data_IF_946012478924
#
_entry.id   IF_946012478924
#
_cell.length_a   1.000
_cell.length_b   1.000
_cell.length_c   1.000
_cell.angle_alpha   90.00
_cell.angle_beta   90.00
_cell.angle_gamma   90.00
#
_symmetry.space_group_name_H-M   'P 1'
#
loop_
_entity.id
_entity.type
_entity.pdbx_description
1 polymer ?
#
# COMPACT_ATOMS: atom_id res chain seq x y z
N UNK A 1 66.25 -29.20 8.62
CA UNK A 1 64.75 -29.81 9.60
C UNK A 1 63.70 -29.12 9.62
N UNK A 2 64.16 -28.02 10.34
CA UNK A 2 63.06 -26.50 10.83
C UNK A 2 62.07 -26.03 9.86
N UNK A 3 62.28 -25.89 8.37
CA UNK A 3 61.49 -25.52 7.18
C UNK A 3 59.82 -26.62 7.28
N UNK A 4 60.14 -28.06 7.09
CA UNK A 4 59.09 -29.11 6.54
C UNK A 4 58.25 -29.32 7.95
N UNK A 5 58.75 -29.43 8.87
CA UNK A 5 57.19 -28.43 9.83
C UNK A 5 56.63 -27.64 9.91
N UNK A 6 57.20 -26.59 9.58
CA UNK A 6 56.25 -25.08 9.27
C UNK A 6 55.45 -25.32 8.37
N UNK A 7 55.83 -26.16 7.23
CA UNK A 7 55.17 -26.25 5.93
C UNK A 7 53.77 -27.24 6.55
N UNK A 8 53.82 -28.12 7.03
CA UNK A 8 52.75 -29.07 7.80
C UNK A 8 51.79 -28.25 9.09
N UNK A 9 52.12 -27.67 9.39
CA UNK A 9 51.35 -26.55 10.59
C UNK A 9 50.34 -25.90 9.81
N UNK A 10 51.24 -25.15 8.76
CA UNK A 10 50.34 -24.52 7.72
C UNK A 10 49.38 -25.34 7.18
N UNK A 11 49.42 -26.25 6.83
CA UNK A 11 48.77 -26.86 6.06
C UNK A 11 47.50 -27.39 6.36
N UNK A 12 47.93 -27.73 8.12
CA UNK A 12 46.81 -28.53 8.78
C UNK A 12 45.89 -27.39 9.29
N UNK A 13 46.36 -26.11 9.69
CA UNK A 13 45.65 -25.03 9.96
C UNK A 13 44.89 -24.34 9.06
N UNK A 14 45.08 -24.49 7.62
CA UNK A 14 44.04 -24.02 6.47
C UNK A 14 43.52 -24.76 5.68
N UNK A 15 43.33 -26.08 6.07
CA UNK A 15 41.84 -27.07 5.75
C UNK A 15 40.82 -27.10 7.05
N UNK A 16 39.84 -26.19 7.35
CA UNK A 16 38.76 -26.47 8.01
C UNK A 16 38.73 -27.86 8.09
N UNK A 17 38.36 -28.12 9.38
CA UNK A 17 38.24 -29.01 9.66
C UNK A 17 36.56 -29.75 9.65
N UNK A 18 36.43 -31.37 8.98
CA UNK A 18 35.08 -31.73 8.17
C UNK A 18 33.98 -31.35 9.25
N UNK A 19 33.93 -31.51 10.83
CA UNK A 19 33.44 -31.35 11.95
C UNK A 19 32.98 -29.59 11.88
N UNK A 20 34.56 -28.43 11.73
CA UNK A 20 33.57 -27.12 11.57
C UNK A 20 32.80 -26.66 10.13
N UNK A 21 33.10 -27.21 8.66
CA UNK A 21 32.55 -27.23 7.86
C UNK A 21 30.86 -27.52 8.20
N UNK A 22 30.93 -29.03 8.67
CA UNK A 22 29.74 -29.42 8.15
C UNK A 22 28.88 -28.72 9.28
N UNK A 23 29.12 -28.20 10.81
CA UNK A 23 28.60 -26.45 11.68
C UNK A 23 27.97 -25.83 10.69
N UNK A 24 28.90 -25.27 10.08
CA UNK A 24 28.78 -24.02 9.05
C UNK A 24 27.47 -23.64 8.09
N UNK A 25 27.83 -25.05 7.66
CA UNK A 25 26.73 -25.34 6.48
C UNK A 25 25.31 -25.65 7.17
N UNK A 26 25.24 -26.20 8.14
CA UNK A 26 23.93 -26.57 9.16
C UNK A 26 23.59 -24.95 9.33
N UNK A 27 23.96 -23.82 10.24
CA UNK A 27 23.42 -22.79 10.29
C UNK A 27 23.17 -22.23 9.37
N UNK A 28 24.19 -21.86 7.99
CA UNK A 28 23.42 -21.50 6.74
C UNK A 28 22.22 -21.93 6.32
N UNK A 29 22.26 -23.29 6.52
CA UNK A 29 20.95 -24.08 6.10
C UNK A 29 19.23 -23.75 6.89
N UNK A 30 19.82 -23.15 7.83
CA UNK A 30 18.69 -22.66 8.94
C UNK A 30 18.26 -21.28 8.20
N UNK A 31 19.49 -20.55 8.19
CA UNK A 31 19.20 -18.89 8.03
C UNK A 31 18.59 -19.16 6.62
N UNK A 32 18.92 -19.69 5.74
CA UNK A 32 17.64 -19.65 4.40
C UNK A 32 16.57 -20.55 4.64
N UNK A 33 16.75 -21.60 5.71
CA UNK A 33 14.94 -21.63 6.12
C UNK A 33 13.96 -20.87 6.30
N UNK A 34 14.78 -20.31 7.17
CA UNK A 34 13.79 -18.88 8.10
C UNK A 34 13.77 -17.81 7.05
N UNK A 35 14.90 -17.19 6.26
CA UNK A 35 14.51 -15.91 5.29
C UNK A 35 13.64 -16.67 3.87
N UNK A 36 13.45 -17.98 3.82
CA UNK A 36 12.89 -18.59 2.77
C UNK A 36 11.34 -18.61 3.26
N UNK A 37 10.74 -19.38 4.62
CA UNK A 37 9.61 -19.09 5.09
C UNK A 37 9.05 -17.85 5.27
N UNK A 38 10.07 -16.51 6.36
CA UNK A 38 9.62 -15.13 6.70
C UNK A 38 9.54 -14.91 4.97
N UNK A 39 9.99 -14.77 4.08
CA UNK A 39 9.71 -13.83 3.12
C UNK A 39 8.70 -14.98 1.98
N UNK A 40 8.33 -15.92 1.83
CA UNK A 40 6.96 -16.65 1.66
C UNK A 40 6.05 -16.04 2.20
N UNK A 41 5.89 -15.99 3.29
CA UNK A 41 4.94 -15.41 4.33
C UNK A 41 4.76 -13.76 4.30
N UNK A 42 5.58 -13.31 3.80
CA UNK A 42 5.34 -11.81 3.74
C UNK A 42 5.02 -11.54 2.32
N UNK A 43 5.75 -12.50 1.59
CA UNK A 43 4.83 -12.04 -0.11
C UNK A 43 3.75 -12.40 0.07
N UNK A 44 2.45 -14.01 0.35
CA UNK A 44 1.27 -13.82 0.62
C UNK A 44 0.65 -12.34 1.02
N UNK A 45 1.09 -12.38 2.07
CA UNK A 45 0.68 -11.49 3.14
C UNK A 45 0.34 -9.62 2.11
N UNK A 46 1.61 -9.76 1.76
CA UNK A 46 1.88 -8.10 0.82
C UNK A 46 1.00 -8.83 -0.65
N UNK A 47 0.86 -9.92 -1.31
CA UNK A 47 0.22 -9.61 -2.03
C UNK A 47 -1.28 -9.77 -1.46
N UNK A 48 -1.57 -10.78 -0.68
CA UNK A 48 -3.16 -10.25 -0.14
C UNK A 48 -3.58 -8.66 0.10
N UNK A 49 -2.83 -7.88 1.07
CA UNK A 49 -3.17 -6.68 0.80
C UNK A 49 -3.17 -6.04 -0.19
N UNK A 50 -2.24 -6.00 -1.27
CA UNK A 50 -1.99 -5.34 -2.39
C UNK A 50 -3.39 -5.54 -3.31
N UNK A 51 -3.56 -7.05 -3.42
CA UNK A 51 -4.40 -7.86 -4.27
C UNK A 51 -6.27 -7.68 -3.82
N UNK A 52 -6.15 -7.53 -2.12
CA UNK A 52 -7.24 -7.07 -1.94
C UNK A 52 -7.59 -5.16 -2.71
N UNK A 53 -8.23 -5.41 -3.04
CA UNK A 53 -9.45 -4.62 -3.52
C UNK A 53 -10.10 -4.04 -2.66
N UNK A 54 -9.15 -3.79 -1.20
CA UNK A 54 -10.21 -3.21 -0.21
C UNK A 54 -10.37 -1.81 -0.57
N UNK A 55 -11.47 -1.21 0.34
CA UNK A 55 -11.96 0.14 0.26
C UNK A 55 -10.78 0.87 0.55
N UNK A 56 -9.59 1.01 1.33
CA UNK A 56 -8.60 1.39 1.84
C UNK A 56 -7.48 1.76 0.75
N UNK A 57 -7.44 0.67 0.10
CA UNK A 57 -6.15 0.64 -1.18
C UNK A 57 -6.98 1.64 -2.29
N UNK A 58 -8.44 1.76 -2.19
CA UNK A 58 -9.09 2.57 -3.56
C UNK A 58 -9.30 3.54 -2.87
N UNK A 59 -9.48 3.98 -1.65
CA UNK A 59 -8.97 5.13 -1.10
C UNK A 59 -7.85 6.17 -0.97
N UNK A 60 -6.65 5.39 -0.69
CA UNK A 60 -5.20 6.05 -1.26
C UNK A 60 -5.09 6.49 -2.72
N UNK A 61 -5.30 5.49 -3.28
CA UNK A 61 -5.63 5.52 -5.04
C UNK A 61 -6.17 7.32 -5.45
N UNK A 62 -6.97 7.13 -4.69
CA UNK A 62 -7.91 8.35 -5.27
C UNK A 62 -8.04 10.08 -4.42
N UNK A 63 -7.13 9.43 -3.18
CA UNK A 63 -6.61 10.56 -2.02
C UNK A 63 -5.33 10.94 -2.99
N UNK A 64 -4.34 10.86 -3.30
CA UNK A 64 -2.84 10.58 -4.58
C UNK A 64 -3.98 11.19 -5.66
N UNK A 65 -4.76 10.64 -6.89
CA UNK A 65 -5.31 11.42 -7.66
C UNK A 65 -5.60 12.66 -7.23
N UNK A 66 -6.78 13.19 -6.08
CA UNK A 66 -6.66 14.41 -5.43
C UNK A 66 -5.55 14.88 -5.58
N UNK A 67 -4.68 14.60 -4.81
CA UNK A 67 -3.33 15.44 -4.28
C UNK A 67 -2.45 15.66 -5.32
N UNK A 68 -2.59 15.04 -7.14
CA UNK A 68 -2.42 15.49 -8.08
C UNK A 68 -2.85 16.61 -8.92
N UNK A 69 -3.99 16.39 -8.93
CA UNK A 69 -5.11 17.77 -9.18
C UNK A 69 -4.73 19.23 -9.01
N UNK A 70 -4.01 19.81 -10.28
CA UNK A 70 -3.68 21.25 -9.65
C UNK A 70 -5.19 22.25 -9.44
N UNK A 71 -6.34 21.73 -9.87
CA UNK A 71 -7.48 22.78 -8.96
C UNK A 71 -7.63 22.62 -8.04
N UNK A 72 -7.37 21.11 -7.40
CA UNK A 72 -7.52 20.89 -5.76
C UNK A 72 -6.27 21.21 -4.75
N UNK A 73 -5.57 21.36 -5.87
CA UNK A 73 -3.89 22.11 -5.25
C UNK A 73 -4.03 23.83 -5.08
N UNK A 74 -4.99 24.37 -5.83
CA UNK A 74 -5.47 25.57 -6.14
C UNK A 74 -6.43 25.76 -5.05
N UNK A 75 -7.30 25.07 -5.06
CA UNK A 75 -8.34 24.96 -3.92
C UNK A 75 -8.24 24.82 -2.28
N UNK A 76 -6.87 23.82 -1.86
CA UNK A 76 -6.78 23.51 -0.63
C UNK A 76 -5.47 24.44 -0.43
N UNK A 77 -4.74 24.36 -1.01
CA UNK A 77 -2.98 24.54 -0.64
C UNK A 77 -2.80 22.96 0.04
N UNK A 78 -1.12 23.13 -0.79
CA UNK A 78 -0.27 21.89 -0.28
C UNK A 78 0.04 22.26 1.24
N UNK A 79 0.17 21.10 2.01
CA UNK A 79 0.30 19.77 2.09
C UNK A 79 -1.48 19.21 2.17
N UNK A 80 -2.19 18.44 1.22
CA UNK A 80 -3.39 17.50 1.46
C UNK A 80 -3.82 16.46 1.80
N UNK A 81 -4.00 16.55 3.23
CA UNK A 81 -4.66 15.19 4.41
C UNK A 81 -6.06 14.78 4.03
N UNK A 82 -6.37 13.52 4.24
CA UNK A 82 -7.46 12.94 3.56
C UNK A 82 -7.61 12.47 4.78
N UNK A 83 -8.99 12.31 5.65
CA UNK A 83 -9.69 11.43 6.70
C UNK A 83 -10.89 10.44 6.14
N UNK A 84 -11.45 9.94 6.76
CA UNK A 84 -12.39 9.26 6.56
C UNK A 84 -13.40 9.91 7.36
N UNK A 85 -15.12 8.96 7.49
CA UNK A 85 -15.81 9.19 8.52
C UNK A 85 -15.68 9.38 10.40
N UNK A 86 -16.16 10.96 10.20
CA UNK A 86 -15.64 11.21 11.71
C UNK A 86 -17.13 10.51 12.67
N UNK A 87 -16.76 9.55 13.60
CA UNK A 87 -17.52 8.92 14.24
C UNK A 87 -18.34 9.59 15.19
N UNK A 88 -19.15 9.58 15.86
CA UNK A 88 -20.17 10.30 16.55
C UNK A 88 -18.59 10.53 17.97
N UNK A 89 -18.27 10.25 18.44
CA UNK A 89 -16.92 9.79 19.48
C UNK A 89 -15.60 10.74 19.26
N UNK A 90 -15.45 11.52 17.58
CA UNK A 90 -14.34 12.24 17.32
C UNK A 90 -13.25 11.27 16.37
N UNK A 91 -13.32 10.03 16.06
CA UNK A 91 -12.73 8.82 15.62
C UNK A 91 -12.42 8.82 13.96
N UNK A 92 -11.80 9.38 13.64
CA UNK A 92 -11.39 9.32 11.98
C UNK A 92 -11.07 8.31 11.31
N UNK A 93 -11.77 6.84 11.57
CA UNK A 93 -10.82 5.76 11.31
C UNK A 93 -11.36 4.75 10.07
N UNK A 94 -12.53 5.46 9.83
CA UNK A 94 -13.59 4.25 8.92
C UNK A 94 -13.18 5.50 7.69
N UNK A 95 -13.46 4.86 6.79
CA UNK A 95 -14.18 5.44 4.81
C UNK A 95 -15.68 5.17 4.95
N UNK A 96 -16.53 5.75 4.42
CA UNK A 96 -17.82 5.37 4.22
C UNK A 96 -17.54 4.79 3.06
N UNK A 97 -18.15 3.57 3.01
CA UNK A 97 -17.92 2.66 1.62
C UNK A 97 -19.39 1.84 1.51
N UNK A 98 -19.71 1.67 0.26
CA UNK A 98 -21.16 0.89 0.04
C UNK A 98 -20.44 -0.17 -1.69
N UNK A 99 -20.44 -1.32 -0.99
CA UNK A 99 -20.48 -2.39 -1.64
C UNK A 99 -22.10 -2.41 -2.51
N UNK A 100 -22.01 -2.95 -3.72
CA UNK A 100 -23.15 -3.07 -5.06
C UNK A 100 -22.65 -3.54 -5.88
N UNK A 101 -23.76 -4.31 -6.43
CA UNK A 101 -23.39 -5.03 -7.83
C UNK A 101 -24.13 -4.33 -8.97
N UNK A 102 -23.96 -4.08 -9.52
CA UNK A 102 -24.41 -3.29 -10.61
C UNK A 102 -24.07 -4.42 -12.32
N UNK A 103 -25.05 -4.93 -13.04
CA UNK A 103 -24.90 -5.45 -14.14
C UNK A 103 -24.34 -6.49 -13.83
N UNK A 104 -24.02 -7.71 -13.21
CA UNK A 104 -22.98 -8.44 -12.82
C UNK A 104 -21.65 -8.05 -12.18
N UNK A 105 -21.36 -7.00 -12.01
CA UNK A 105 -19.93 -6.60 -11.66
C UNK A 105 -20.16 -5.76 -10.22
N UNK A 106 -19.33 -6.14 -9.86
CA UNK A 106 -19.07 -5.59 -8.07
C UNK A 106 -18.90 -3.67 -8.18
N UNK A 107 -19.35 -2.98 -7.85
CA UNK A 107 -19.13 -1.67 -8.08
C UNK A 107 -18.81 -1.03 -6.32
N UNK A 108 -17.61 -0.42 -6.27
CA UNK A 108 -17.78 0.28 -4.67
C UNK A 108 -17.36 1.60 -4.23
N UNK A 109 -18.62 2.32 -3.64
CA UNK A 109 -18.46 3.58 -3.57
C UNK A 109 -18.09 4.13 -2.65
N UNK A 110 -17.42 5.01 -2.45
CA UNK A 110 -16.30 5.37 -1.42
C UNK A 110 -16.37 7.50 -1.38
N UNK A 111 -16.99 7.52 0.08
CA UNK A 111 -16.48 8.77 0.79
C UNK A 111 -16.22 9.14 1.58
N UNK A 112 -15.01 10.36 1.54
CA UNK A 112 -14.25 10.36 2.37
C UNK A 112 -14.06 12.42 2.14
N UNK A 113 -13.23 12.94 3.69
CA UNK A 113 -13.01 13.96 3.01
C UNK A 113 -11.72 14.54 2.98
N UNK A 114 -11.21 15.85 2.88
CA UNK A 114 -9.91 16.48 2.64
C UNK A 114 -10.13 17.67 2.91
N UNK A 115 -8.53 17.71 3.37
CA UNK A 115 -8.33 19.50 3.90
C UNK A 115 -6.84 20.14 3.82
N UNK A 116 -6.38 20.96 3.15
CA UNK A 116 -5.43 21.55 2.97
C UNK A 116 -4.93 22.61 3.98
N UNK A 117 -3.60 23.92 3.63
CA UNK A 117 -3.32 24.71 4.67
C UNK A 117 -4.55 25.64 4.13
N UNK A 118 -5.62 25.98 3.75
CA UNK A 118 -7.01 26.87 3.48
C UNK A 118 -7.95 26.02 4.16
N UNK A 119 -8.47 26.67 5.15
CA UNK A 119 -9.64 26.46 6.11
C UNK A 119 -11.03 25.83 4.92
N UNK A 120 -10.86 25.79 4.27
CA UNK A 120 -12.00 25.05 3.24
C UNK A 120 -11.54 23.49 3.27
N UNK A 121 -12.70 22.54 3.19
CA UNK A 121 -12.89 21.46 3.30
C UNK A 121 -13.34 21.06 1.95
N UNK A 122 -13.04 19.59 1.72
CA UNK A 122 -13.68 19.22 0.69
C UNK A 122 -14.54 17.71 0.92
N UNK A 123 -14.90 17.31 0.15
CA UNK A 123 -15.98 16.04 0.77
C UNK A 123 -15.45 14.96 -1.00
N UNK A 124 -14.91 14.11 -0.96
CA UNK A 124 -14.74 13.10 -2.14
C UNK A 124 -15.60 12.22 -2.21
N UNK A 125 -16.44 12.30 -3.41
CA UNK A 125 -17.02 11.28 -3.87
C UNK A 125 -16.90 10.37 -5.14
N UNK A 126 -16.09 8.97 -5.27
CA UNK A 126 -15.86 8.19 -5.85
C UNK A 126 -16.83 7.04 -6.26
N UNK A 127 -16.95 6.69 -7.44
CA UNK A 127 -16.99 5.17 -7.66
C UNK A 127 -16.35 4.45 -8.32
N UNK A 128 -15.87 3.29 -8.14
CA UNK A 128 -14.87 2.30 -8.85
C UNK A 128 -15.79 1.14 -9.44
N UNK A 129 -15.65 0.19 -10.22
CA UNK A 129 -16.02 -1.00 -11.07
C UNK A 129 -15.09 -1.93 -10.90
N UNK A 130 -15.49 -3.26 -10.48
CA UNK A 130 -14.07 -4.54 -10.27
C UNK A 130 -14.49 -4.88 -11.74
N UNK A 131 -13.16 -4.71 -12.33
CA UNK A 131 -12.94 -5.36 -13.91
C UNK A 131 -12.81 -6.40 -14.12
N UNK A 132 -13.69 -7.57 -14.65
CA UNK A 132 -13.68 -8.83 -14.51
C UNK A 132 -12.17 -9.54 -15.70
N UNK A 133 -12.06 -9.07 -15.88
CA UNK A 133 -10.24 -9.67 -16.89
C UNK A 133 -9.41 -9.35 -15.91
N UNK A 134 -9.13 -8.05 -15.13
CA UNK A 134 -7.87 -7.63 -13.84
C UNK A 134 -8.28 -8.34 -12.71
N UNK A 135 -8.90 -7.99 -12.31
CA UNK A 135 -9.83 -8.20 -10.86
C UNK A 135 -9.55 -6.97 -10.31
N UNK A 136 -8.80 -5.80 -10.65
CA UNK A 136 -8.88 -4.55 -10.13
C UNK A 136 -10.32 -3.12 -10.29
N UNK A 137 -9.85 -2.39 -9.41
CA UNK A 137 -10.81 -1.57 -9.23
C UNK A 137 -10.86 -0.29 -9.93
N UNK A 138 -11.08 -0.18 -11.40
CA UNK A 138 -11.36 0.84 -12.20
C UNK A 138 -12.33 1.91 -11.85
N UNK A 139 -11.99 3.49 -11.96
CA UNK A 139 -12.20 4.37 -11.31
C UNK A 139 -13.46 4.93 -12.33
N UNK A 140 -15.25 4.81 -11.90
CA UNK A 140 -15.30 5.51 -12.85
C UNK A 140 -16.02 6.78 -12.99
N UNK A 141 -15.72 6.77 -11.78
CA UNK A 141 -15.64 8.77 -11.63
C UNK A 141 -15.04 9.02 -10.13
N UNK A 142 -14.38 10.29 -9.92
CA UNK A 142 -13.94 10.95 -8.70
C UNK A 142 -14.32 12.54 -8.81
N UNK A 143 -15.08 12.72 -7.83
CA UNK A 143 -15.21 14.53 -8.06
C UNK A 143 -15.41 15.07 -6.55
N UNK A 144 -14.65 16.00 -6.05
CA UNK A 144 -14.56 16.70 -4.59
C UNK A 144 -16.04 18.05 -4.87
N UNK A 145 -16.74 18.05 -3.77
CA UNK A 145 -17.80 18.98 -3.39
C UNK A 145 -16.56 19.47 -1.99
N UNK A 146 -16.49 20.99 -2.63
CA UNK A 146 -16.11 22.01 -1.34
C UNK A 146 -16.89 22.66 -1.00
N UNK A 147 -16.81 22.81 0.46
CA UNK A 147 -17.55 23.19 1.73
C UNK A 147 -17.43 25.03 1.62
N UNK A 148 -17.53 25.42 0.34
CA UNK A 148 -17.73 26.87 0.31
C UNK A 148 -18.85 27.46 -0.14
N UNK A 149 -19.18 28.90 -0.24
CA UNK A 149 -20.52 29.66 -0.80
C UNK A 149 -19.60 30.49 -1.69
N UNK A 150 -20.02 30.44 -3.03
CA UNK A 150 -20.94 29.09 -3.62
C UNK A 150 -20.14 28.18 -3.90
N UNK A 151 -21.12 26.98 -3.66
CA UNK A 151 -20.80 26.02 -3.75
C UNK A 151 -19.62 25.15 -5.39
N UNK A 152 -18.30 24.93 -5.04
CA UNK A 152 -17.89 24.50 -6.15
C UNK A 152 -17.67 22.81 -5.93
N UNK A 153 -17.46 22.68 -7.34
CA UNK A 153 -17.90 21.05 -7.40
C UNK A 153 -16.49 20.72 -8.34
N UNK A 154 -15.41 19.95 -8.14
CA UNK A 154 -14.43 19.97 -8.99
C UNK A 154 -13.95 18.43 -9.74
N UNK A 155 -14.70 17.79 -10.90
CA UNK A 155 -14.08 16.45 -11.16
C UNK A 155 -12.28 16.41 -11.71
N UNK A 156 -12.24 15.38 -10.71
CA UNK A 156 -10.96 14.44 -10.78
C UNK A 156 -10.98 13.45 -12.10
N UNK A 157 -11.87 12.93 -12.08
CA UNK A 157 -11.84 11.84 -13.10
C UNK A 157 -13.03 11.79 -13.49
N UNK A 158 -13.46 11.03 -14.95
CA UNK A 158 -14.61 10.96 -15.22
C UNK A 158 -14.51 10.03 -16.48
N UNK A 159 -14.79 8.84 -16.21
CA UNK A 159 -14.63 7.80 -17.15
C UNK A 159 -16.13 6.91 -17.33
N UNK A 160 -17.12 7.45 -16.72
CA UNK A 160 -18.86 7.07 -17.27
C UNK A 160 -18.91 6.19 -17.95
#
# INVERSE_FOLDING_TARGET
>A
MKQQNVLKVILNSSVPSVKEAGRDLTYLAVVVVGIAVTGGLFYVIFKELFSSSSPNKIYGAALEKCRAHPEIIGALGGPIKGYGETTRRGRRRHVSHREYIKNGTKHIQLVFYIEGIEPIKGTVHLDAKENPESGRYDFCYIFVDFDTYPKRTIIVEDNR
#
